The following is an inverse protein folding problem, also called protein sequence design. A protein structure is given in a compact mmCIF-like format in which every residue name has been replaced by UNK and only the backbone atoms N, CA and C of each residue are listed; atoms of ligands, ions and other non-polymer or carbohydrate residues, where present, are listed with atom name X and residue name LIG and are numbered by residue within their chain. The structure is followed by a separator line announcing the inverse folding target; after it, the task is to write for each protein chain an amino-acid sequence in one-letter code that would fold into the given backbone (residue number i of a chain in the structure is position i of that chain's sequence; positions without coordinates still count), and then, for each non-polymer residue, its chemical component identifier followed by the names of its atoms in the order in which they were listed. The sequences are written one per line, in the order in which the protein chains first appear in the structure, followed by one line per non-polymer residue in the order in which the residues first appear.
data_IF_480453353290
#
_entry.id   IF_480453353290
#
_cell.length_a   1.000
_cell.length_b   1.000
_cell.length_c   1.000
_cell.angle_alpha   90.00
_cell.angle_beta   90.00
_cell.angle_gamma   90.00
#
_symmetry.space_group_name_H-M   'P 1'
#
loop_
_entity.id
_entity.type
_entity.pdbx_description
1 polymer ?
#
# COMPACT_ATOMS: atom_id res chain seq x y z
N UNK A 1 30.16 -24.94 -56.78
CA UNK A 1 29.21 -23.95 -56.63
C UNK A 1 29.51 -23.30 -55.64
N UNK A 2 30.64 -22.09 -55.97
CA UNK A 2 31.04 -21.06 -54.99
C UNK A 2 30.55 -19.93 -54.74
N UNK A 3 29.75 -19.99 -53.34
CA UNK A 3 29.26 -18.76 -52.78
C UNK A 3 30.15 -18.08 -52.64
N UNK A 4 29.64 -16.99 -53.04
CA UNK A 4 30.28 -15.33 -52.91
C UNK A 4 30.33 -15.18 -51.93
N UNK A 5 31.81 -14.55 -51.85
CA UNK A 5 32.80 -14.63 -50.22
C UNK A 5 31.92 -12.93 -49.64
N UNK A 6 31.33 -12.32 -50.21
CA UNK A 6 30.90 -10.80 -50.45
C UNK A 6 29.28 -10.94 -49.97
N UNK A 7 28.17 -11.29 -50.22
CA UNK A 7 27.32 -11.97 -49.41
C UNK A 7 27.16 -12.46 -48.36
N UNK A 8 27.79 -12.73 -47.66
CA UNK A 8 27.83 -13.18 -46.11
C UNK A 8 28.02 -12.43 -45.10
N UNK A 9 28.67 -11.00 -45.14
CA UNK A 9 28.94 -9.96 -44.85
C UNK A 9 27.78 -8.93 -44.51
N UNK A 10 26.90 -9.00 -45.70
CA UNK A 10 25.13 -8.10 -45.59
C UNK A 10 24.55 -8.83 -44.79
N UNK A 11 24.26 -10.39 -44.93
CA UNK A 11 23.04 -10.50 -44.08
C UNK A 11 23.77 -10.92 -42.72
N UNK A 12 24.89 -10.57 -41.89
CA UNK A 12 24.81 -10.49 -40.66
C UNK A 12 24.74 -8.98 -40.31
N UNK A 13 25.10 -8.22 -40.91
CA UNK A 13 24.60 -6.59 -40.19
C UNK A 13 23.24 -6.28 -40.78
N UNK A 14 22.15 -7.18 -41.72
CA UNK A 14 21.03 -6.94 -41.31
C UNK A 14 20.34 -7.94 -40.26
N UNK A 15 20.70 -8.58 -39.13
CA UNK A 15 20.17 -9.41 -38.23
C UNK A 15 20.53 -8.89 -37.11
N UNK A 16 21.89 -7.48 -37.15
CA UNK A 16 22.34 -7.01 -35.85
C UNK A 16 21.18 -5.46 -35.75
N UNK A 17 20.04 -5.54 -36.30
CA UNK A 17 19.10 -4.05 -36.40
C UNK A 17 17.69 -4.43 -35.89
N UNK A 18 17.56 -5.91 -35.43
CA UNK A 18 16.27 -6.28 -35.01
C UNK A 18 15.97 -6.25 -33.70
N UNK A 19 17.36 -5.93 -32.77
CA UNK A 19 17.71 -6.26 -31.88
C UNK A 19 17.12 -4.67 -30.80
N UNK A 20 16.98 -3.81 -31.09
CA UNK A 20 16.73 -2.25 -30.58
C UNK A 20 15.57 -1.88 -30.38
N UNK A 21 14.15 -3.08 -30.99
CA UNK A 21 13.14 -2.22 -30.61
C UNK A 21 12.69 -2.22 -29.20
N UNK A 22 13.31 -2.09 -28.21
CA UNK A 22 13.13 -1.53 -26.99
C UNK A 22 11.87 -0.46 -26.51
N UNK A 23 10.72 -1.16 -26.75
CA UNK A 23 9.62 -1.17 -26.71
C UNK A 23 9.01 -0.60 -25.31
N UNK A 24 10.16 -0.35 -24.17
CA UNK A 24 9.54 -0.77 -22.62
C UNK A 24 9.67 1.29 -22.38
N UNK A 25 9.42 1.80 -22.69
CA UNK A 25 9.58 3.09 -21.90
C UNK A 25 8.74 4.03 -21.96
N UNK A 26 7.79 4.10 -22.40
CA UNK A 26 6.23 4.69 -22.33
C UNK A 26 5.37 4.15 -21.35
N UNK A 27 5.12 2.79 -21.32
CA UNK A 27 4.23 2.41 -20.31
C UNK A 27 4.90 2.33 -18.98
N UNK A 28 6.24 2.24 -18.91
CA UNK A 28 6.94 2.56 -17.97
C UNK A 28 6.63 3.58 -16.77
N UNK A 29 7.40 4.46 -17.72
CA UNK A 29 7.23 5.88 -17.02
C UNK A 29 5.76 6.36 -16.89
N UNK A 30 4.50 6.14 -17.25
CA UNK A 30 3.17 6.22 -16.88
C UNK A 30 3.21 5.77 -15.42
N UNK A 31 3.60 4.50 -15.11
CA UNK A 31 3.06 3.98 -14.12
C UNK A 31 3.86 4.63 -13.23
N UNK A 32 4.89 5.18 -13.07
CA UNK A 32 5.89 5.47 -12.27
C UNK A 32 5.43 6.70 -11.79
N UNK A 33 5.04 7.79 -12.85
CA UNK A 33 4.08 8.81 -12.80
C UNK A 33 3.26 8.61 -11.72
N UNK A 34 2.04 7.81 -12.16
CA UNK A 34 1.00 7.42 -11.59
C UNK A 34 1.53 7.16 -9.65
N UNK A 35 2.24 5.94 -9.65
CA UNK A 35 2.35 5.93 -8.13
C UNK A 35 3.48 7.02 -7.38
N UNK A 36 3.87 8.28 -8.21
CA UNK A 36 4.49 8.94 -7.51
C UNK A 36 3.43 10.12 -6.82
N UNK A 37 1.89 10.58 -7.78
CA UNK A 37 1.13 10.83 -7.28
C UNK A 37 0.17 10.35 -6.18
N UNK A 38 0.63 9.38 -5.27
CA UNK A 38 0.17 8.57 -4.63
C UNK A 38 0.87 8.86 -3.44
N UNK A 39 2.30 9.12 -3.61
CA UNK A 39 2.75 9.79 -2.41
C UNK A 39 2.48 10.93 -1.64
N UNK A 40 1.66 11.98 -2.14
CA UNK A 40 1.37 12.98 -1.81
C UNK A 40 -0.03 12.37 -1.18
N UNK A 41 -0.18 12.43 0.56
CA UNK A 41 -1.17 12.08 1.25
C UNK A 41 -2.68 12.39 1.25
N UNK A 42 -2.54 13.86 0.59
CA UNK A 42 -4.26 14.60 0.19
C UNK A 42 -4.36 13.66 -0.93
N UNK A 43 -3.90 13.48 -1.73
CA UNK A 43 -4.18 12.93 -3.22
C UNK A 43 -4.55 11.42 -2.80
N UNK A 44 -3.90 10.90 -1.93
CA UNK A 44 -4.01 9.15 -1.51
C UNK A 44 -5.35 9.19 -0.79
N UNK A 45 -5.21 10.00 0.13
CA UNK A 45 -7.07 10.77 0.91
C UNK A 45 -8.04 10.32 0.06
N UNK A 46 -8.15 11.66 -0.70
CA UNK A 46 -8.70 11.74 -2.00
C UNK A 46 -9.38 10.79 -2.55
N UNK A 47 -8.54 9.76 -3.25
CA UNK A 47 -8.81 8.64 -3.69
C UNK A 47 -9.07 7.82 -2.99
N UNK A 48 -8.82 7.22 -2.00
CA UNK A 48 -9.53 6.50 -1.31
C UNK A 48 -10.99 6.42 -0.65
N UNK A 49 -11.20 7.80 -0.58
CA UNK A 49 -12.41 8.01 0.01
C UNK A 49 -13.55 8.23 -1.47
N UNK A 50 -12.92 8.46 -2.19
CA UNK A 50 -13.39 8.02 -3.83
C UNK A 50 -13.96 6.52 -3.80
N UNK A 51 -13.24 5.73 -3.34
CA UNK A 51 -13.05 3.97 -3.70
C UNK A 51 -14.23 3.43 -2.44
N UNK A 52 -13.75 3.95 -0.95
CA UNK A 52 -14.58 3.61 0.28
C UNK A 52 -15.57 4.03 0.47
N UNK A 53 -15.28 5.41 0.54
CA UNK A 53 -16.07 6.43 1.08
C UNK A 53 -15.81 7.86 2.24
N UNK A 54 -16.01 8.53 1.92
CA UNK A 54 -15.95 9.97 3.09
C UNK A 54 -15.29 9.65 4.07
N UNK A 55 -15.78 9.08 5.23
CA UNK A 55 -15.49 8.52 6.21
C UNK A 55 -14.24 8.39 6.47
N UNK A 56 -12.79 8.38 5.98
CA UNK A 56 -11.55 7.48 5.80
C UNK A 56 -11.18 9.00 6.58
N UNK A 57 -10.50 8.79 7.60
CA UNK A 57 -9.31 10.08 8.09
C UNK A 57 -8.27 9.81 7.67
N UNK A 58 -7.63 9.24 7.46
CA UNK A 58 -6.17 8.84 6.64
C UNK A 58 -5.85 8.19 5.43
N UNK A 59 -4.79 8.05 4.61
CA UNK A 59 -4.22 7.17 3.84
C UNK A 59 -2.92 7.25 3.60
N UNK A 60 -2.00 6.14 3.75
CA UNK A 60 -0.67 5.96 3.68
C UNK A 60 -0.11 5.47 1.87
N UNK A 61 0.46 5.74 1.31
CA UNK A 61 0.74 4.99 0.53
C UNK A 61 2.26 3.76 0.78
N UNK A 62 2.23 2.96 0.11
CA UNK A 62 3.71 1.83 0.87
C UNK A 62 3.57 0.99 -0.21
N UNK A 63 4.57 -0.42 0.22
CA UNK A 63 4.82 -2.02 -0.31
C UNK A 63 4.34 -2.60 0.65
N UNK A 64 3.29 -2.78 0.94
CA UNK A 64 2.38 -4.11 1.86
C UNK A 64 1.90 -5.27 1.74
N UNK A 65 2.29 -5.72 0.21
CA UNK A 65 2.41 -7.57 -0.15
C UNK A 65 3.59 -7.30 -0.96
N UNK A 66 4.14 -8.84 -0.73
CA UNK A 66 5.46 -8.93 -1.09
C UNK A 66 5.54 -8.99 -2.87
N UNK A 67 4.21 -9.19 -3.27
CA UNK A 67 4.05 -9.95 -4.82
C UNK A 67 3.61 -8.45 -5.68
N UNK A 68 3.44 -7.59 -4.76
CA UNK A 68 2.79 -6.20 -5.44
C UNK A 68 3.56 -4.75 -5.32
N UNK A 69 3.09 -3.88 -6.34
CA UNK A 69 3.75 -2.47 -6.33
C UNK A 69 3.51 -1.97 -5.06
N UNK A 70 4.04 -0.49 -5.25
CA UNK A 70 2.87 0.14 -4.18
C UNK A 70 1.25 -0.11 -4.03
N UNK A 71 0.84 0.25 -2.95
CA UNK A 71 -0.28 0.40 -2.82
C UNK A 71 -0.73 1.57 -1.72
N UNK A 72 -1.99 1.48 -1.13
CA UNK A 72 -2.49 2.81 -0.66
C UNK A 72 -3.63 1.79 0.68
N UNK A 73 -2.53 2.05 2.29
CA UNK A 73 -3.71 2.12 3.42
C UNK A 73 -4.59 3.43 3.86
N UNK A 74 -5.85 3.06 4.11
CA UNK A 74 -6.62 3.82 4.63
C UNK A 74 -7.18 3.58 5.86
N UNK A 75 -7.65 4.30 6.53
CA UNK A 75 -8.48 4.19 7.94
C UNK A 75 -9.66 4.90 8.50
N UNK A 76 -10.63 3.87 8.56
CA UNK A 76 -11.84 5.17 9.24
C UNK A 76 -12.16 4.71 10.48
N UNK A 77 -12.47 5.63 11.61
CA UNK A 77 -13.39 5.16 12.77
C UNK A 77 -14.88 4.99 12.64
N UNK A 78 -15.50 3.75 13.38
CA UNK A 78 -16.87 3.68 13.16
C UNK A 78 -17.12 3.95 14.82
N UNK A 79 -18.41 4.98 14.42
CA UNK A 79 -19.07 5.56 16.20
C UNK A 79 -20.55 5.39 16.08
N UNK A 80 -21.26 4.49 15.18
CA UNK A 80 -22.46 4.21 15.35
C UNK A 80 -22.80 3.17 16.62
N UNK A 81 -24.09 3.66 17.27
CA UNK A 81 -24.48 2.55 18.22
C UNK A 81 -24.23 1.49 18.94
N UNK A 82 -23.86 0.78 18.01
CA UNK A 82 -23.46 -1.00 18.31
C UNK A 82 -22.01 -1.51 17.68
N UNK A 83 -21.41 -0.47 17.40
CA UNK A 83 -20.23 -0.72 16.50
C UNK A 83 -18.93 0.13 16.48
N UNK A 84 -18.50 0.83 17.93
CA UNK A 84 -17.63 1.24 17.55
C UNK A 84 -16.17 0.57 17.59
N UNK A 85 -15.38 1.21 17.21
CA UNK A 85 -13.78 0.92 16.53
C UNK A 85 -13.06 1.82 15.14
N UNK A 86 -12.10 0.75 14.95
CA UNK A 86 -11.34 1.22 13.90
C UNK A 86 -11.25 0.09 13.15
N UNK A 87 -10.98 0.36 11.49
CA UNK A 87 -11.30 -0.42 10.24
C UNK A 87 -10.00 0.07 9.43
N UNK A 88 -9.05 -1.07 8.72
CA UNK A 88 -8.03 -0.50 8.08
C UNK A 88 -8.43 -1.21 6.81
N UNK A 89 -8.30 -0.51 5.51
CA UNK A 89 -8.17 -1.00 4.07
C UNK A 89 -7.04 -0.70 3.77
N UNK A 90 -7.14 -2.00 3.09
CA UNK A 90 -5.65 -2.09 1.88
C UNK A 90 -6.40 -1.85 0.35
N UNK A 91 -6.02 -0.54 -0.52
CA UNK A 91 -6.29 -0.53 -1.72
C UNK A 91 -5.13 -0.65 -2.91
N UNK A 92 -5.65 -1.33 -3.68
CA UNK A 92 -4.29 -1.52 -4.56
C UNK A 92 -4.27 -0.26 -5.81
N UNK A 93 -3.37 0.39 -6.24
CA UNK A 93 -2.85 1.41 -7.43
C UNK A 93 -3.31 0.56 -9.07
N UNK A 94 -4.92 0.77 -9.52
CA UNK A 94 -4.78 0.60 -10.70
C UNK A 94 -5.11 1.41 -11.97
N UNK A 95 -4.14 2.23 -12.37
CA UNK A 95 -3.95 3.00 -13.30
C UNK A 95 -3.96 4.43 -12.33
N UNK A 96 -5.10 4.85 -12.99
CA UNK A 96 -5.79 6.30 -11.83
C UNK A 96 -6.60 5.79 -10.93
N UNK A 97 -7.33 4.45 -10.63
CA UNK A 97 -7.93 4.32 -10.09
C UNK A 97 -7.38 3.58 -8.89
N UNK A 98 -8.28 3.27 -7.53
CA UNK A 98 -7.75 2.77 -6.16
C UNK A 98 -8.86 1.12 -5.92
N UNK A 99 -8.61 0.45 -6.38
CA UNK A 99 -9.70 -0.82 -5.81
C UNK A 99 -9.29 -1.29 -4.35
N UNK A 100 -10.39 -1.69 -3.67
CA UNK A 100 -10.40 -2.57 -2.80
C UNK A 100 -9.83 -3.60 -2.76
N UNK A 101 -8.84 -4.21 -2.09
CA UNK A 101 -8.24 -5.57 -2.21
C UNK A 101 -8.48 -6.48 -0.75
N UNK A 102 -8.27 -5.80 0.29
CA UNK A 102 -8.68 -5.95 1.98
C UNK A 102 -9.63 -5.42 2.80
N UNK A 103 -9.80 -5.78 3.89
CA UNK A 103 -10.17 -4.52 4.73
C UNK A 103 -10.05 -5.31 5.91
N UNK A 104 -9.82 -4.95 7.11
CA UNK A 104 -9.61 -5.93 8.86
C UNK A 104 -10.98 -5.66 8.94
N UNK A 105 -11.13 -6.86 9.94
CA UNK A 105 -12.43 -6.88 10.88
C UNK A 105 -12.34 -5.38 11.73
N UNK A 106 -13.17 -5.23 12.29
CA UNK A 106 -13.59 -4.43 13.43
C UNK A 106 -12.22 -4.44 14.46
N UNK A 107 -11.77 -3.15 14.81
CA UNK A 107 -10.51 -3.26 15.74
C UNK A 107 -11.06 -2.49 16.68
N UNK A 108 -10.81 -2.66 17.95
CA UNK A 108 -10.96 -1.83 19.06
C UNK A 108 -10.10 -0.36 19.08
N UNK A 109 -10.58 0.56 19.34
CA UNK A 109 -9.59 1.46 19.36
C UNK A 109 -10.54 2.79 18.91
N UNK A 110 -9.55 3.91 18.90
CA UNK A 110 -9.43 5.79 18.23
C UNK A 110 -8.57 6.07 17.60
N UNK A 111 -8.81 7.01 16.37
CA UNK A 111 -7.44 7.65 15.93
C UNK A 111 -7.42 8.65 17.07
N UNK A 112 -8.54 9.06 17.87
CA UNK A 112 -7.53 10.20 18.38
C UNK A 112 -6.74 9.91 19.38
N UNK A 113 -5.70 10.88 18.93
CA UNK A 113 -4.16 10.62 19.98
C UNK A 113 -3.22 9.48 19.52
N UNK A 114 -4.14 8.62 18.87
CA UNK A 114 -3.04 7.37 18.18
C UNK A 114 -1.94 7.42 18.00
N UNK A 115 -0.78 6.61 17.35
CA UNK A 115 -0.07 6.41 16.52
C UNK A 115 -0.15 5.49 15.67
N UNK A 116 -0.20 5.72 14.11
CA UNK A 116 -0.05 4.78 13.15
C UNK A 116 0.86 5.48 12.02
N UNK A 117 1.58 4.36 12.02
CA UNK A 117 3.08 4.17 11.14
C UNK A 117 3.05 2.89 10.45
N UNK A 118 3.86 3.27 9.56
CA UNK A 118 5.04 2.04 8.69
C UNK A 118 5.51 1.75 9.14
N UNK A 119 5.90 0.57 10.39
CA UNK A 119 7.04 -0.20 10.09
C UNK A 119 7.52 -1.59 8.65
N UNK A 120 8.63 -1.40 9.22
CA UNK A 120 9.67 -2.58 8.20
C UNK A 120 10.64 -3.21 9.02
N UNK A 121 10.34 -4.32 9.17
CA UNK A 121 11.39 -5.48 9.60
C UNK A 121 12.70 -5.67 8.40
N UNK A 122 13.56 -6.06 8.71
CA UNK A 122 14.91 -6.32 7.92
C UNK A 122 14.08 -7.59 7.14
N UNK A 123 13.66 -8.29 7.60
CA UNK A 123 13.38 -9.93 6.89
C UNK A 123 11.92 -9.64 6.47
N UNK A 124 11.27 -8.51 5.78
CA UNK A 124 10.11 -8.79 5.15
C UNK A 124 10.10 -7.67 4.22
N UNK A 125 10.06 -8.39 3.16
CA UNK A 125 10.07 -7.39 1.89
C UNK A 125 8.91 -6.18 0.87
N UNK A 126 8.48 -6.29 2.43
CA UNK A 126 7.13 -5.21 2.35
C UNK A 126 6.69 -4.74 4.25
N UNK A 127 6.39 -3.62 4.22
CA UNK A 127 6.12 -2.89 5.34
C UNK A 127 4.31 -3.48 5.57
N UNK A 128 4.88 -3.52 7.57
CA UNK A 128 3.64 -3.67 7.68
C UNK A 128 2.60 -2.01 8.31
N UNK A 129 1.67 -2.36 9.07
CA UNK A 129 0.95 -0.93 9.92
C UNK A 129 1.05 -1.46 10.77
N UNK A 130 1.54 -0.01 11.94
CA UNK A 130 1.40 -0.41 13.68
C UNK A 130 0.47 0.88 13.81
N UNK A 131 0.10 0.39 14.68
CA UNK A 131 -1.32 1.60 15.44
C UNK A 131 -0.88 0.96 17.07
N UNK A 132 -0.85 2.34 17.43
CA UNK A 132 -1.00 2.19 19.12
C UNK A 132 -2.09 3.62 19.78
N UNK A 133 -3.04 2.94 20.61
CA UNK A 133 -4.35 4.11 21.22
C UNK A 133 -3.40 5.23 21.74
N UNK A 134 -1.91 5.16 22.53
CA UNK A 134 -1.14 5.66 23.49
C UNK A 134 -2.12 5.53 24.53
N UNK A 135 -2.61 6.48 25.74
CA UNK A 135 -3.03 6.59 27.14
C UNK A 135 -4.47 6.81 26.56
N UNK A 136 -5.07 6.82 24.89
CA UNK A 136 -6.39 6.88 25.02
C UNK A 136 -6.92 6.03 24.39
N UNK A 137 -8.04 5.45 25.13
CA UNK A 137 -8.74 4.26 24.64
C UNK A 137 -10.22 4.74 25.14
N UNK A 138 -11.15 4.58 24.05
CA UNK A 138 -12.57 4.46 23.99
C UNK A 138 -13.07 6.26 24.78
N UNK A 139 -12.54 6.73 24.59
CA UNK A 139 -12.84 8.17 25.47
C UNK A 139 -12.48 8.24 27.10
N UNK A 140 -12.11 7.22 27.14
CA UNK A 140 -11.14 7.01 28.70
C UNK A 140 -9.76 7.57 28.53
N UNK A 141 -9.17 8.30 29.08
CA UNK A 141 -7.75 8.60 29.48
C UNK A 141 -7.36 7.65 30.26
N UNK A 142 -7.52 6.65 30.76
CA UNK A 142 -7.31 5.62 32.24
C UNK A 142 -6.23 4.58 31.94
N UNK A 143 -5.44 4.54 31.33
CA UNK A 143 -3.81 3.62 31.61
C UNK A 143 -4.18 2.25 30.55
N UNK A 144 -5.16 2.60 29.59
CA UNK A 144 -5.20 1.04 28.84
C UNK A 144 -4.33 1.43 27.43
N UNK A 145 -3.64 0.94 27.18
CA UNK A 145 -2.99 0.94 25.81
C UNK A 145 -2.93 -0.25 24.70
N UNK A 146 -3.63 -0.18 23.92
CA UNK A 146 -3.74 -1.07 22.55
C UNK A 146 -3.27 -1.04 21.48
N UNK A 147 -2.23 -1.69 20.61
CA UNK A 147 -1.34 -2.27 20.04
C UNK A 147 -1.90 -3.02 19.07
N UNK A 148 -1.77 -2.67 17.82
CA UNK A 148 -1.72 -3.64 16.43
C UNK A 148 -0.65 -3.67 15.93
N UNK A 149 -0.14 -4.56 15.05
CA UNK A 149 0.52 -4.94 14.17
C UNK A 149 -0.20 -5.58 13.13
N UNK A 150 -0.07 -4.93 11.94
CA UNK A 150 -1.28 -5.61 10.95
C UNK A 150 -0.50 -5.83 9.69
N UNK A 151 -0.21 -7.05 9.57
CA UNK A 151 0.17 -7.94 7.97
C UNK A 151 -0.84 -7.77 6.80
N UNK A 152 -0.84 -7.14 5.79
CA UNK A 152 -1.59 -6.87 5.03
C UNK A 152 -1.42 -7.88 3.86
N UNK A 153 -0.23 -8.98 4.09
CA UNK A 153 0.59 -9.63 2.82
C UNK A 153 -0.34 -11.18 3.63
N UNK A 154 0.08 -11.55 4.81
CA UNK A 154 -1.06 -12.85 5.43
C UNK A 154 -2.26 -12.40 5.72
N UNK A 155 -2.37 -11.05 5.88
CA UNK A 155 -4.13 -11.04 6.31
C UNK A 155 -4.20 -11.10 8.12
N UNK A 156 -2.63 -11.03 8.44
CA UNK A 156 -2.85 -11.77 10.19
C UNK A 156 -2.55 -10.24 10.91
N UNK A 157 -3.32 -9.88 12.14
CA UNK A 157 -3.08 -8.64 13.06
C UNK A 157 -2.49 -9.35 14.58
N UNK A 158 -1.67 -9.17 14.58
CA UNK A 158 -1.00 -9.51 15.90
C UNK A 158 -1.64 -8.01 17.13
N UNK A 159 -1.61 -8.36 18.19
CA UNK A 159 -2.39 -7.21 19.32
C UNK A 159 -1.88 -7.44 20.28
N UNK A 160 -1.32 -6.37 21.30
CA UNK A 160 -0.67 -5.97 22.51
C UNK A 160 -2.27 -5.59 23.39
N UNK A 161 -1.75 -5.91 24.67
CA UNK A 161 -3.10 -4.41 25.56
C UNK A 161 -1.67 -4.75 26.54
N UNK A 162 -1.66 -3.37 26.90
CA UNK A 162 -1.12 -3.02 28.09
C UNK A 162 -2.14 -2.36 29.24
N UNK A 163 -2.02 -2.87 30.47
CA UNK A 163 -3.20 -1.86 31.65
C UNK A 163 -2.01 -1.46 32.34
N UNK A 164 -1.99 0.06 32.66
CA UNK A 164 -1.21 0.15 33.62
C UNK A 164 -1.88 0.70 34.54
N UNK A 165 -1.43 0.03 36.05
CA UNK A 165 -1.40 0.01 37.22
C UNK A 165 -1.06 1.17 38.11
#
# INVERSE_FOLDING_TARGET
MSLNKNISWFIIICFSFVIFSCGKNKESKNEAEIINKYKDLKYALMQAKKTVGDYLQFAYSGKFKDSAGIEVIAGSELSKSNEIGIKFYLLRINGNILEKSYQTKLLNGSFQHSIIQKIKFPWFNYELLYYNSQDYFMGSSGGEIISYIINFNSKEIYYAHLVVQ
#
